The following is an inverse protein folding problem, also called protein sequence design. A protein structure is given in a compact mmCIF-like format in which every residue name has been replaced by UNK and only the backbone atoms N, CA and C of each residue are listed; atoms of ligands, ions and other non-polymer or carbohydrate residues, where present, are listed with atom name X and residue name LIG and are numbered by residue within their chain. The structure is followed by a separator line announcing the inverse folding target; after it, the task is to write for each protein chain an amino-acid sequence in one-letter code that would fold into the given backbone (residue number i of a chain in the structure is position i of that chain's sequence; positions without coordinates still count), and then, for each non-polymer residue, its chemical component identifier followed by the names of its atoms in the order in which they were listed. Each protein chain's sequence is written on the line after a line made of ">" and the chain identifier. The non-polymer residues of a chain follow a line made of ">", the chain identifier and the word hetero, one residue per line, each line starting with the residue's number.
data_IF_385765348929
#
_entry.id   IF_385765348929
#
_cell.length_a   1.000
_cell.length_b   1.000
_cell.length_c   1.000
_cell.angle_alpha   90.00
_cell.angle_beta   90.00
_cell.angle_gamma   90.00
#
_symmetry.space_group_name_H-M   'P 1'
#
loop_
_entity.id
_entity.type
_entity.pdbx_description
1 polymer ?
#
# COMPACT_ATOMS: atom_id res chain seq x y z
N UNK A 1 -9.81 -50.20 9.69
CA UNK A 1 -9.76 -49.47 8.80
C UNK A 1 -9.07 -48.14 9.89
N UNK A 2 -7.86 -48.95 10.48
CA UNK A 2 -7.30 -47.96 11.58
C UNK A 2 -6.24 -47.28 10.99
N UNK A 3 -7.01 -45.91 11.02
CA UNK A 3 -5.91 -44.61 10.87
C UNK A 3 -4.56 -44.72 11.71
N UNK A 4 -3.59 -45.21 11.34
CA UNK A 4 -2.89 -44.99 12.41
C UNK A 4 -1.53 -44.03 11.78
N UNK A 5 -1.78 -42.95 12.17
CA UNK A 5 -0.62 -42.05 12.26
C UNK A 5 0.42 -42.67 12.91
N UNK A 6 1.12 -42.97 11.96
CA UNK A 6 2.50 -43.48 12.66
C UNK A 6 3.79 -42.31 12.41
N UNK A 7 3.40 -42.02 14.37
CA UNK A 7 4.78 -40.80 14.41
C UNK A 7 5.81 -41.55 14.58
N UNK A 8 6.66 -42.11 13.59
CA UNK A 8 7.76 -42.24 13.45
C UNK A 8 8.65 -41.39 13.53
N UNK A 9 9.96 -41.40 14.36
CA UNK A 9 10.62 -40.33 14.43
C UNK A 9 11.44 -39.82 12.93
N UNK A 10 11.13 -40.75 12.07
CA UNK A 10 12.16 -40.28 10.60
C UNK A 10 10.80 -39.36 9.61
N UNK A 11 9.69 -39.16 10.25
CA UNK A 11 8.83 -38.27 9.66
C UNK A 11 8.53 -36.75 10.39
N UNK A 12 9.28 -37.22 11.49
CA UNK A 12 8.53 -35.66 12.59
C UNK A 12 8.97 -34.50 11.98
N UNK A 13 9.99 -34.30 11.35
CA UNK A 13 10.42 -33.11 10.53
C UNK A 13 9.13 -32.55 9.46
N UNK A 14 8.92 -33.56 8.64
CA UNK A 14 7.80 -33.53 7.56
C UNK A 14 6.11 -33.05 7.88
N UNK A 15 5.94 -33.35 9.68
CA UNK A 15 4.71 -33.40 10.39
C UNK A 15 4.75 -31.65 10.96
N UNK A 16 6.01 -31.70 11.12
CA UNK A 16 6.60 -30.08 12.23
C UNK A 16 6.16 -29.23 10.60
N UNK A 17 7.26 -29.64 9.41
CA UNK A 17 6.83 -28.75 8.25
C UNK A 17 5.49 -28.57 7.55
N UNK A 18 4.54 -29.45 7.71
CA UNK A 18 3.32 -29.32 7.22
C UNK A 18 2.14 -28.63 7.94
N UNK A 19 3.00 -28.66 9.62
CA UNK A 19 2.51 -27.99 10.61
C UNK A 19 2.77 -26.32 10.38
N UNK A 20 3.63 -26.43 10.34
CA UNK A 20 4.35 -24.61 9.77
C UNK A 20 3.60 -23.76 8.37
N UNK A 21 3.51 -24.52 7.06
CA UNK A 21 2.69 -24.51 6.08
C UNK A 21 0.94 -24.23 6.66
N UNK A 22 0.17 -24.71 7.09
CA UNK A 22 -0.78 -24.40 8.19
C UNK A 22 -0.57 -23.49 8.55
N UNK A 23 0.00 -23.13 9.85
CA UNK A 23 -0.10 -21.74 9.94
C UNK A 23 0.28 -20.55 9.12
N UNK A 24 1.32 -20.77 8.26
CA UNK A 24 1.50 -19.43 7.46
C UNK A 24 0.51 -19.46 6.47
N UNK A 25 -0.15 -20.55 5.92
CA UNK A 25 -1.63 -20.31 5.05
C UNK A 25 -2.60 -19.64 5.66
N UNK A 26 -2.73 -19.65 7.02
CA UNK A 26 -3.67 -19.12 8.09
C UNK A 26 -3.51 -17.54 8.72
N UNK A 27 -1.54 -17.27 9.15
CA UNK A 27 -1.29 -16.21 9.53
C UNK A 27 -1.51 -15.42 7.96
N UNK A 28 -0.95 -15.56 7.34
CA UNK A 28 -1.64 -14.23 6.03
C UNK A 28 -0.40 -13.10 5.96
N UNK A 29 0.38 -13.42 6.87
CA UNK A 29 1.24 -12.44 7.09
C UNK A 29 2.01 -11.85 5.57
N UNK A 30 1.78 -10.75 5.55
CA UNK A 30 3.33 -10.07 4.53
C UNK A 30 4.35 -10.59 3.85
N UNK A 31 4.44 -11.02 3.30
CA UNK A 31 5.73 -11.69 2.46
C UNK A 31 6.61 -10.61 2.11
N UNK A 32 8.01 -10.66 3.35
CA UNK A 32 9.08 -9.60 3.37
C UNK A 32 9.61 -8.58 1.67
N UNK A 33 9.71 -7.62 1.53
CA UNK A 33 9.44 -7.33 0.18
C UNK A 33 10.82 -7.74 -0.42
N UNK A 34 12.28 -7.90 -0.17
CA UNK A 34 13.24 -9.13 -0.70
C UNK A 34 12.72 -10.24 -1.00
N UNK A 35 11.52 -11.02 -0.69
CA UNK A 35 11.19 -12.09 -1.02
C UNK A 35 9.90 -12.04 -2.19
N UNK A 36 9.47 -10.82 -1.98
CA UNK A 36 8.35 -10.81 -3.32
C UNK A 36 8.83 -10.19 -4.10
N UNK A 37 10.08 -9.46 -4.46
CA UNK A 37 11.21 -8.85 -5.22
C UNK A 37 11.23 -10.18 -6.43
N UNK A 38 11.59 -10.81 -5.65
CA UNK A 38 12.59 -12.61 -6.10
C UNK A 38 11.41 -13.34 -6.72
N UNK A 39 10.42 -13.58 -5.45
CA UNK A 39 9.23 -14.58 -6.62
C UNK A 39 8.02 -14.00 -7.89
N UNK A 40 8.18 -12.48 -7.50
CA UNK A 40 7.46 -11.82 -8.45
C UNK A 40 8.35 -12.57 -9.92
N UNK A 41 9.30 -12.26 -9.74
CA UNK A 41 10.42 -12.58 -11.45
C UNK A 41 9.68 -14.20 -11.91
N UNK A 42 9.74 -13.64 -13.22
CA UNK A 42 9.18 -15.30 -13.84
C UNK A 42 10.50 -16.23 -13.53
N UNK A 43 11.41 -16.02 -13.27
CA UNK A 43 12.60 -16.85 -12.72
C UNK A 43 12.32 -17.76 -11.99
N UNK A 44 11.63 -16.82 -10.17
CA UNK A 44 11.37 -16.96 -9.21
C UNK A 44 10.12 -18.29 -9.15
N UNK A 45 9.12 -17.76 -10.16
CA UNK A 45 8.07 -18.58 -10.19
C UNK A 45 8.89 -20.16 -10.58
N UNK A 46 8.89 -20.01 -11.56
CA UNK A 46 9.95 -21.52 -12.15
C UNK A 46 10.56 -21.94 -11.25
N UNK A 47 11.39 -21.39 -10.24
CA UNK A 47 12.21 -21.88 -8.98
C UNK A 47 11.20 -22.82 -7.87
N UNK A 48 10.23 -21.91 -7.91
CA UNK A 48 9.19 -22.16 -6.59
C UNK A 48 8.73 -23.45 -7.55
N UNK A 49 7.80 -23.92 -8.40
CA UNK A 49 7.78 -25.20 -9.20
C UNK A 49 8.60 -26.19 -9.00
N UNK A 50 9.82 -26.16 -9.54
CA UNK A 50 11.12 -26.82 -9.03
C UNK A 50 10.88 -27.23 -7.56
N UNK A 51 11.07 -26.46 -6.39
CA UNK A 51 10.76 -26.98 -4.72
C UNK A 51 9.44 -27.66 -4.89
N UNK A 52 8.32 -27.71 -5.36
CA UNK A 52 7.47 -28.19 -5.32
C UNK A 52 7.61 -29.48 -6.07
N UNK A 53 7.71 -29.21 -7.32
CA UNK A 53 8.21 -30.85 -7.97
C UNK A 53 9.00 -31.65 -7.48
N UNK A 54 10.13 -31.35 -6.42
CA UNK A 54 11.28 -31.57 -5.76
C UNK A 54 10.68 -32.51 -4.40
N UNK A 55 9.38 -31.91 -3.57
CA UNK A 55 8.71 -32.19 -2.87
C UNK A 55 7.92 -33.45 -3.21
N UNK A 56 7.40 -33.52 -4.49
CA UNK A 56 6.57 -34.40 -4.69
C UNK A 56 7.50 -35.78 -4.81
N UNK A 57 8.98 -35.84 -5.23
CA UNK A 57 9.36 -36.95 -5.44
C UNK A 57 9.79 -36.85 -4.03
N UNK A 58 10.44 -36.59 -3.21
CA UNK A 58 11.40 -37.11 -1.50
C UNK A 58 10.47 -37.28 -0.63
N UNK A 59 9.29 -36.83 -0.39
CA UNK A 59 8.23 -36.36 0.91
C UNK A 59 7.07 -37.33 0.35
N UNK A 60 6.21 -36.88 1.71
CA UNK A 60 4.66 -37.64 1.61
C UNK A 60 3.95 -36.50 0.72
N UNK A 61 2.82 -37.19 -0.05
CA UNK A 61 1.86 -36.59 -1.33
C UNK A 61 0.90 -35.46 -0.55
N UNK A 62 0.74 -35.65 0.46
CA UNK A 62 -0.41 -34.44 1.27
C UNK A 62 0.64 -33.25 1.56
N UNK A 63 2.06 -33.48 1.84
CA UNK A 63 2.97 -32.24 2.01
C UNK A 63 2.75 -31.52 1.25
N UNK A 64 3.37 -32.40 -0.16
CA UNK A 64 3.70 -31.85 -1.41
C UNK A 64 2.40 -31.20 -2.20
N UNK A 65 1.07 -31.52 -1.53
CA UNK A 65 -0.13 -30.12 -2.12
C UNK A 65 -0.07 -29.18 -1.34
N UNK A 66 0.01 -29.32 0.06
CA UNK A 66 0.58 -28.05 0.84
C UNK A 66 0.97 -27.35 1.17
N UNK A 67 2.14 -27.68 0.03
CA UNK A 67 3.30 -26.83 -0.63
C UNK A 67 3.01 -25.91 -2.03
N UNK A 68 1.98 -26.68 -2.67
CA UNK A 68 1.36 -26.07 -3.78
C UNK A 68 0.51 -24.84 -3.56
N UNK A 69 -0.70 -25.17 -2.00
CA UNK A 69 -1.38 -24.11 -1.43
C UNK A 69 -0.10 -22.94 -1.33
N UNK A 70 0.65 -23.35 -0.69
CA UNK A 70 1.84 -22.21 -0.36
C UNK A 70 2.40 -21.25 -1.22
N UNK A 71 2.95 -22.05 -2.29
CA UNK A 71 3.11 -21.36 -3.22
C UNK A 71 2.09 -20.51 -4.30
N UNK A 72 0.98 -21.02 -4.20
CA UNK A 72 0.22 -20.15 -5.21
C UNK A 72 -0.45 -18.91 -4.49
N UNK A 73 -0.48 -19.22 -2.72
CA UNK A 73 -0.92 -18.23 -2.31
C UNK A 73 0.33 -17.13 -1.81
N UNK A 74 1.33 -17.65 -1.86
CA UNK A 74 2.39 -16.40 -2.11
C UNK A 74 2.80 -15.90 -3.52
N UNK A 75 2.84 -16.50 -4.49
CA UNK A 75 2.58 -15.73 -5.69
C UNK A 75 1.20 -14.55 -6.11
N UNK A 76 -0.01 -15.36 -5.03
CA UNK A 76 -0.80 -14.66 -5.29
C UNK A 76 -0.43 -13.17 -4.63
N UNK A 77 0.09 -13.26 -3.21
CA UNK A 77 0.47 -12.04 -2.25
C UNK A 77 1.58 -11.20 -3.00
N UNK A 78 2.12 -11.39 -3.48
CA UNK A 78 3.02 -10.83 -4.33
C UNK A 78 2.62 -10.11 -5.28
N UNK A 79 2.14 -10.60 -6.05
CA UNK A 79 1.47 -10.01 -7.70
C UNK A 79 0.34 -9.00 -6.98
N UNK A 80 -0.32 -8.36 -6.08
CA UNK A 80 -0.58 -7.98 -5.22
C UNK A 80 -0.29 -6.68 -4.75
N UNK A 81 1.04 -6.98 -4.27
CA UNK A 81 1.83 -5.35 -3.70
C UNK A 81 2.37 -4.92 -4.85
N UNK A 82 3.43 -5.80 -5.91
CA UNK A 82 3.66 -5.03 -6.81
C UNK A 82 2.58 -4.65 -7.70
N UNK A 83 1.31 -4.83 -7.99
CA UNK A 83 0.54 -4.56 -8.61
C UNK A 83 -0.11 -3.44 -8.14
N UNK A 84 -0.39 -3.08 -6.44
CA UNK A 84 -1.12 -1.62 -6.26
C UNK A 84 0.66 -0.92 -5.94
N UNK A 85 1.41 -1.45 -6.36
CA UNK A 85 2.99 -0.63 -5.56
C UNK A 85 3.05 0.37 -7.15
N UNK A 86 3.01 -0.60 -8.76
CA UNK A 86 3.09 -0.27 -9.87
C UNK A 86 1.89 1.09 -10.38
N UNK A 87 0.70 0.27 -9.89
CA UNK A 87 -0.72 1.43 -10.05
C UNK A 87 -0.74 2.51 -9.40
N UNK A 88 -0.45 2.45 -7.75
CA UNK A 88 -0.21 3.82 -7.07
C UNK A 88 0.97 4.40 -7.86
N UNK A 89 1.67 4.15 -8.27
CA UNK A 89 3.28 4.91 -8.74
C UNK A 89 2.86 5.81 -10.00
N UNK A 90 2.15 4.54 -10.50
CA UNK A 90 1.68 4.96 -12.62
C UNK A 90 0.27 6.37 -12.42
N UNK A 91 -0.33 5.68 -11.30
CA UNK A 91 -2.13 6.33 -11.58
C UNK A 91 -2.36 6.74 -10.50
N UNK A 92 -1.55 7.26 -9.25
CA UNK A 92 -1.73 8.39 -8.33
C UNK A 92 -0.48 9.03 -8.38
N UNK A 93 -0.12 9.81 -8.82
CA UNK A 93 1.42 10.95 -8.74
C UNK A 93 0.93 11.40 -6.97
N UNK A 94 2.02 11.34 -6.48
CA UNK A 94 1.79 11.77 -5.14
C UNK A 94 1.68 13.32 -4.93
N UNK A 95 1.17 14.14 -4.02
CA UNK A 95 0.39 15.43 -3.96
C UNK A 95 1.54 16.89 -4.28
N UNK A 96 3.19 16.09 -3.88
CA UNK A 96 4.37 16.65 -4.45
C UNK A 96 4.47 17.17 -5.92
N UNK A 97 4.39 15.79 -6.71
CA UNK A 97 4.73 15.56 -8.06
C UNK A 97 3.48 16.09 -8.77
N UNK A 98 2.00 16.53 -8.19
CA UNK A 98 0.89 16.98 -8.91
C UNK A 98 0.92 18.36 -8.35
N UNK A 99 1.63 18.81 -7.51
CA UNK A 99 1.56 20.41 -7.14
C UNK A 99 2.91 21.20 -7.67
N UNK A 100 4.16 20.35 -8.00
CA UNK A 100 5.46 20.76 -8.95
C UNK A 100 4.57 20.78 -10.58
N UNK A 101 3.72 19.99 -11.02
CA UNK A 101 3.14 19.93 -12.57
C UNK A 101 2.17 21.32 -12.37
N UNK A 102 1.23 21.91 -11.80
CA UNK A 102 0.46 23.06 -11.35
C UNK A 102 1.32 23.69 -11.16
N UNK A 103 2.00 23.77 -10.46
CA UNK A 103 3.05 24.80 -10.70
C UNK A 103 4.13 25.46 -11.43
N UNK A 104 4.51 24.69 -12.58
CA UNK A 104 5.05 24.67 -13.38
C UNK A 104 4.05 25.38 -14.84
N UNK A 105 2.60 24.88 -14.99
CA UNK A 105 1.54 25.08 -15.90
C UNK A 105 1.70 26.35 -15.59
N UNK A 106 1.18 26.88 -14.50
CA UNK A 106 0.40 28.13 -14.40
C UNK A 106 1.13 29.39 -13.56
N UNK A 107 2.41 29.26 -14.01
CA UNK A 107 3.79 30.22 -14.63
C UNK A 107 2.89 31.50 -14.96
N UNK A 108 1.92 32.20 -14.72
CA UNK A 108 1.25 33.63 -15.74
C UNK A 108 2.39 34.76 -15.04
N UNK A 109 2.71 35.44 -16.45
CA UNK A 109 3.37 36.83 -15.97
C UNK A 109 2.61 37.24 -15.23
N UNK A 110 3.19 38.25 -14.43
CA UNK A 110 2.59 39.76 -14.55
C UNK A 110 1.68 39.93 -15.31
N UNK A 111 0.37 40.14 -14.33
CA UNK A 111 -0.47 41.33 -15.90
C UNK A 111 -0.91 42.75 -15.69
N UNK A 112 -1.38 43.47 -16.68
CA UNK A 112 -1.86 44.89 -16.59
C UNK A 112 -3.11 45.06 -15.90
N UNK A 113 -4.04 43.66 -15.36
CA UNK A 113 -4.72 43.72 -14.93
C UNK A 113 -5.11 43.70 -13.58
N UNK A 114 -3.18 42.80 -13.30
CA UNK A 114 -3.28 42.52 -12.11
C UNK A 114 -2.41 44.04 -10.96
N UNK A 115 -1.48 44.56 -12.04
CA UNK A 115 -1.07 46.03 -11.85
C UNK A 115 -1.92 47.11 -10.85
N UNK A 116 -2.97 47.15 -12.00
CA UNK A 116 -4.21 48.18 -11.80
C UNK A 116 -4.83 48.15 -10.58
N UNK A 117 -5.34 46.39 -10.53
CA UNK A 117 -6.13 45.79 -8.88
C UNK A 117 -4.89 46.14 -7.69
N UNK A 118 -3.88 45.92 -8.13
CA UNK A 118 -2.72 46.19 -6.86
C UNK A 118 -3.20 47.83 -6.59
N UNK A 119 -2.94 48.70 -7.43
CA UNK A 119 -2.89 50.24 -7.26
C UNK A 119 -4.61 50.75 -6.99
N UNK A 120 -5.67 49.78 -7.18
CA UNK A 120 -7.36 49.97 -6.45
C UNK A 120 -7.22 49.18 -5.67
N UNK A 121 -6.63 48.37 -4.88
CA UNK A 121 -6.96 47.68 -3.61
C UNK A 121 -6.81 48.92 -3.03
N UNK A 122 -7.28 48.95 -1.46
CA UNK A 122 -6.77 49.82 -0.33
C UNK A 122 -5.25 49.23 0.04
N UNK A 123 -4.18 49.50 -0.18
CA UNK A 123 -2.82 48.37 0.84
C UNK A 123 -3.16 49.03 1.87
N UNK A 124 -3.71 48.17 2.99
CA UNK A 124 -3.99 48.46 4.54
C UNK A 124 -2.72 48.17 4.96
N UNK A 125 -1.69 49.17 5.06
CA UNK A 125 -0.68 49.75 5.22
C UNK A 125 -0.23 48.98 7.01
N UNK A 126 0.46 47.96 7.48
CA UNK A 126 0.41 47.67 8.80
C UNK A 126 1.11 48.61 9.75
N UNK A 127 0.61 49.23 10.18
CA UNK A 127 0.33 50.31 10.65
C UNK A 127 -0.55 51.61 10.85
N UNK A 128 -1.27 51.69 10.73
CA UNK A 128 -2.44 52.93 10.44
C UNK A 128 -3.71 52.41 10.89
N UNK A 129 -4.08 52.76 12.41
CA UNK A 129 -5.29 52.24 13.07
C UNK A 129 -6.21 52.41 12.58
N UNK A 130 -6.64 50.66 12.59
CA UNK A 130 -8.29 50.14 12.11
C UNK A 130 -8.71 50.97 13.65
N UNK A 131 -9.74 51.98 13.32
CA UNK A 131 -11.02 51.77 13.65
C UNK A 131 -11.90 50.40 13.77
N UNK A 132 -12.24 49.59 15.25
CA UNK A 132 -12.28 48.93 15.55
C UNK A 132 -13.77 48.54 14.38
N UNK A 133 -13.91 47.92 13.35
CA UNK A 133 -14.86 47.90 12.85
C UNK A 133 -16.65 47.03 13.47
N UNK A 134 -17.41 48.06 12.61
CA UNK A 134 -18.62 48.05 13.55
C UNK A 134 -19.22 46.48 13.51
N UNK A 135 -18.79 45.62 12.37
CA UNK A 135 -19.47 44.67 12.06
C UNK A 135 -18.54 43.53 12.50
N UNK A 136 -19.77 42.14 13.14
CA UNK A 136 -18.91 41.02 13.56
C UNK A 136 -18.87 39.55 12.66
N UNK A 137 -18.42 39.53 12.09
CA UNK A 137 -18.30 38.10 11.15
C UNK A 137 -19.26 37.00 12.28
N UNK A 138 -20.44 36.37 11.64
CA UNK A 138 -21.16 35.28 12.46
C UNK A 138 -21.18 34.80 11.47
N UNK A 139 -20.57 33.26 11.70
CA UNK A 139 -20.72 32.04 11.36
C UNK A 139 -22.13 31.41 11.15
N UNK A 140 -22.07 31.22 10.26
CA UNK A 140 -23.09 30.58 9.50
C UNK A 140 -22.81 29.01 9.77
N UNK A 141 -24.30 28.47 10.15
CA UNK A 141 -24.29 27.13 10.75
C UNK A 141 -23.62 26.31 9.72
N UNK A 142 -22.25 25.52 9.81
CA UNK A 142 -21.46 24.55 8.85
C UNK A 142 -21.85 23.75 8.69
N UNK A 143 -22.82 22.89 8.61
CA UNK A 143 -23.81 22.05 8.65
C UNK A 143 -22.99 20.67 8.76
N UNK A 144 -22.05 20.51 9.62
CA UNK A 144 -20.72 19.53 9.66
C UNK A 144 -19.59 19.46 8.75
N UNK A 145 -19.59 20.36 8.03
CA UNK A 145 -18.72 20.86 7.03
C UNK A 145 -17.18 20.69 7.61
N UNK A 146 -16.82 20.84 8.88
CA UNK A 146 -15.60 20.94 9.40
C UNK A 146 -14.94 20.15 10.32
N UNK A 147 -16.08 18.96 10.79
CA UNK A 147 -15.50 17.75 11.47
C UNK A 147 -14.73 16.61 10.47
N UNK A 148 -13.42 16.76 10.59
CA UNK A 148 -12.57 16.35 10.20
C UNK A 148 -12.29 15.12 11.79
N UNK A 149 -13.05 14.27 12.01
CA UNK A 149 -13.05 13.69 13.44
C UNK A 149 -11.55 12.83 13.11
N UNK A 150 -10.46 13.31 13.84
CA UNK A 150 -9.53 12.67 13.90
C UNK A 150 -9.67 12.41 15.49
N UNK A 151 -10.28 10.73 15.94
CA UNK A 151 -10.44 9.82 16.94
C UNK A 151 -8.63 9.15 16.87
N UNK A 152 -8.02 10.35 17.95
CA UNK A 152 -6.65 9.04 18.46
C UNK A 152 -7.52 8.77 19.66
#
# INVERSE_FOLDING_TARGET
>A
MEQRITFKKENAGQVILAGLFIIYLIMGQETPELVSIFIDSTIGKVFLFIIVMYMFLNFNTVLAILALFVVFDLIRRSSLTHQNAYMGNKYQPSEQTKFSQFTALNQFPYTLEQEVIKQMVPTYSPGNSISKPSYRPILEDLHYATELNNHN
#
